data_IF_288833169572
#
_entry.id   IF_288833169572
#
_cell.length_a   1.000
_cell.length_b   1.000
_cell.length_c   1.000
_cell.angle_alpha   90.00
_cell.angle_beta   90.00
_cell.angle_gamma   90.00
#
_symmetry.space_group_name_H-M   'P 1'
#
loop_
_entity.id
_entity.type
_entity.pdbx_description
1 polymer ?
#
# COMPACT_ATOMS: atom_id res chain seq x y z
N UNK A 1 -10.84 11.29 17.25
CA UNK A 1 -10.03 10.03 17.92
C UNK A 1 -8.98 10.48 16.67
N UNK A 2 -7.67 10.83 16.94
CA UNK A 2 -6.82 10.61 15.56
C UNK A 2 -6.49 8.95 15.18
N UNK A 3 -6.57 9.03 14.01
CA UNK A 3 -6.25 7.92 13.08
C UNK A 3 -5.21 7.54 13.76
N UNK A 4 -4.63 6.11 13.53
CA UNK A 4 -3.55 5.41 14.02
C UNK A 4 -2.44 5.63 12.62
N UNK A 5 -2.61 5.86 11.49
CA UNK A 5 -2.04 6.40 10.44
C UNK A 5 -1.71 7.64 10.34
N UNK A 6 -2.27 8.32 11.05
CA UNK A 6 -1.88 10.02 11.06
C UNK A 6 -0.29 10.36 11.49
N UNK A 7 0.30 9.33 11.94
CA UNK A 7 1.82 9.54 12.47
C UNK A 7 2.50 9.71 11.10
N UNK A 8 1.79 9.16 9.77
CA UNK A 8 2.57 9.27 8.70
C UNK A 8 2.06 10.31 7.79
N UNK A 9 1.75 11.10 8.57
CA UNK A 9 0.99 12.50 7.59
C UNK A 9 1.50 13.57 8.92
N UNK A 10 2.59 13.82 9.26
CA UNK A 10 3.32 15.23 10.04
C UNK A 10 3.00 16.42 9.36
N UNK A 11 3.11 16.05 8.04
CA UNK A 11 3.71 17.93 7.61
C UNK A 11 1.99 18.39 7.32
N UNK A 12 0.61 17.57 7.31
CA UNK A 12 -0.63 18.17 6.74
C UNK A 12 -1.54 16.75 6.70
N UNK A 13 -2.51 17.03 6.75
CA UNK A 13 -3.27 15.97 6.34
C UNK A 13 -5.03 16.37 5.28
N UNK A 14 -4.65 17.55 4.91
CA UNK A 14 -5.76 17.95 3.80
C UNK A 14 -5.25 18.08 2.11
N UNK A 15 -5.85 18.33 1.47
CA UNK A 15 -5.27 18.92 -0.29
C UNK A 15 -4.48 17.52 -0.83
N UNK A 16 -3.88 16.39 0.42
CA UNK A 16 -2.69 15.75 -0.59
C UNK A 16 -4.01 14.46 -1.21
N UNK A 17 -3.41 14.41 -2.44
CA UNK A 17 -4.55 13.02 -3.35
C UNK A 17 -4.19 11.91 -2.50
N UNK A 18 -5.15 10.73 -2.89
CA UNK A 18 -4.84 9.35 -2.59
C UNK A 18 -3.78 8.70 -3.13
N UNK A 19 -3.55 8.92 -4.11
CA UNK A 19 -2.08 8.59 -5.07
C UNK A 19 -0.65 8.78 -3.84
N UNK A 20 -0.41 10.12 -3.43
CA UNK A 20 0.41 10.18 -2.52
C UNK A 20 0.00 9.70 -1.02
N UNK A 21 -0.77 9.59 -0.66
CA UNK A 21 -1.11 8.51 0.54
C UNK A 21 -1.06 7.54 0.41
N UNK A 22 -1.26 6.89 -0.52
CA UNK A 22 -1.24 5.61 -0.92
C UNK A 22 0.69 5.49 -0.88
N UNK A 23 1.46 6.16 -1.47
CA UNK A 23 2.39 5.89 -1.84
C UNK A 23 3.37 6.70 -0.37
N UNK A 24 3.03 7.52 0.99
CA UNK A 24 3.51 7.65 1.66
C UNK A 24 3.01 6.38 2.64
N UNK A 25 2.13 5.71 2.70
CA UNK A 25 1.38 4.42 3.56
C UNK A 25 2.68 3.44 2.70
N UNK A 26 2.91 3.17 1.59
CA UNK A 26 4.06 2.12 0.97
C UNK A 26 5.69 2.82 1.27
N UNK A 27 5.76 3.76 1.63
CA UNK A 27 7.51 4.00 1.43
C UNK A 27 7.60 4.14 3.34
N UNK A 28 6.85 4.35 3.96
CA UNK A 28 7.18 4.58 5.40
C UNK A 28 6.50 3.75 6.32
N UNK A 29 5.45 3.27 6.08
CA UNK A 29 4.14 2.35 6.97
C UNK A 29 4.82 1.75 7.37
N UNK A 30 4.74 1.46 9.09
CA UNK A 30 5.19 -0.24 9.34
C UNK A 30 3.84 -1.32 8.33
N UNK A 31 4.75 -2.44 8.42
CA UNK A 31 3.85 -3.16 7.75
C UNK A 31 2.45 -3.51 8.24
N UNK A 32 2.30 -3.41 9.66
CA UNK A 32 0.83 -4.19 10.33
C UNK A 32 -0.01 -2.48 10.18
N UNK A 33 0.70 -1.43 10.01
CA UNK A 33 -0.02 -0.62 9.43
C UNK A 33 -0.44 0.20 8.12
N UNK A 34 0.53 -0.54 7.72
CA UNK A 34 0.29 -0.56 5.77
C UNK A 34 -1.30 -1.36 5.07
N UNK A 35 -1.59 -2.35 5.79
CA UNK A 35 -2.42 -3.55 6.06
C UNK A 35 -3.63 -2.77 6.62
N UNK A 36 -3.72 -2.02 7.31
CA UNK A 36 -4.98 -1.41 7.93
C UNK A 36 -5.24 -0.10 6.91
N UNK A 37 -4.07 0.03 5.63
CA UNK A 37 -4.86 1.59 5.36
C UNK A 37 -5.82 0.47 4.00
N UNK A 38 -7.13 1.76 3.27
CA UNK A 38 -8.33 0.88 3.18
C UNK A 38 -7.81 0.40 1.84
N UNK A 39 -7.98 -0.87 1.91
CA UNK A 39 -7.96 -1.57 0.48
C UNK A 39 -8.79 -1.08 -0.85
N UNK A 40 -9.74 -0.34 -0.77
CA UNK A 40 -10.38 0.32 -2.22
C UNK A 40 -9.65 1.33 -2.53
N UNK A 41 -9.18 2.17 -1.65
CA UNK A 41 -8.30 3.24 -1.92
C UNK A 41 -6.84 2.76 -2.70
N UNK A 42 -6.39 1.65 -1.90
CA UNK A 42 -4.80 0.81 -2.82
C UNK A 42 -5.17 0.47 -4.02
N UNK A 43 -6.55 -0.60 -4.15
CA UNK A 43 -6.84 -0.59 -5.59
C UNK A 43 -7.12 0.38 -6.37
N UNK A 44 -7.80 1.61 -5.97
CA UNK A 44 -8.13 2.93 -6.89
C UNK A 44 -6.38 3.35 -7.40
N UNK A 45 -5.67 3.75 -6.69
CA UNK A 45 -4.41 4.52 -6.81
C UNK A 45 -3.07 3.12 -7.36
N UNK A 46 -2.97 2.05 -6.52
CA UNK A 46 -1.93 1.39 -6.42
C UNK A 46 -1.39 1.32 -8.54
N UNK A 47 -2.16 1.20 -9.36
CA UNK A 47 -1.92 1.16 -10.82
C UNK A 47 -1.56 2.55 -11.18
N UNK A 48 -1.34 3.47 -10.44
CA UNK A 48 -0.80 5.07 -11.04
C UNK A 48 0.55 5.12 -10.45
N UNK A 49 1.06 4.06 -9.41
CA UNK A 49 2.74 3.85 -8.47
C UNK A 49 3.46 3.04 -9.72
N UNK A 50 4.36 3.64 -9.62
CA UNK A 50 5.70 3.06 -10.20
C UNK A 50 6.40 2.28 -8.96
N UNK A 51 6.76 0.70 -8.59
CA UNK A 51 7.30 0.51 -7.20
C UNK A 51 8.55 0.67 -7.48
N UNK A 52 9.35 0.86 -8.81
CA UNK A 52 10.80 1.18 -8.93
C UNK A 52 11.06 2.69 -8.14
N UNK A 53 10.16 3.61 -8.14
CA UNK A 53 10.17 5.56 -7.99
C UNK A 53 9.93 5.10 -6.42
N UNK A 54 9.98 4.00 -5.43
CA UNK A 54 9.13 4.32 -4.23
C UNK A 54 10.83 4.42 -3.51
N UNK A 55 10.52 5.36 -2.69
CA UNK A 55 11.29 5.89 -1.53
C UNK A 55 11.70 4.47 -0.43
N UNK A 56 12.24 3.08 -0.70
CA UNK A 56 11.86 2.52 0.33
C UNK A 56 13.08 1.28 -0.05
N UNK A 57 13.21 0.44 0.50
CA UNK A 57 14.38 -0.67 0.49
C UNK A 57 13.75 -1.76 -0.16
N UNK A 58 14.77 -2.28 -1.46
CA UNK A 58 13.88 -3.05 -1.88
C UNK A 58 13.40 -4.33 -1.97
N UNK A 59 13.44 -4.98 -0.88
CA UNK A 59 12.34 -5.96 -0.40
C UNK A 59 11.21 -5.37 0.10
N UNK A 60 10.66 -4.34 -0.11
CA UNK A 60 9.20 -3.92 -0.11
C UNK A 60 8.94 -3.66 -1.53
N UNK A 61 9.75 -3.07 -2.10
CA UNK A 61 9.25 -2.90 -3.87
C UNK A 61 8.79 -4.33 -4.33
N UNK A 62 9.67 -5.61 -3.89
CA UNK A 62 9.73 -6.57 -4.47
C UNK A 62 8.23 -6.93 -4.06
N UNK A 63 8.09 -6.94 -2.99
CA UNK A 63 6.71 -7.01 -2.27
C UNK A 63 5.37 -6.51 -2.85
N UNK A 64 5.54 -5.33 -3.03
CA UNK A 64 4.93 -4.39 -4.24
C UNK A 64 4.71 -4.35 -5.45
N UNK A 65 5.71 -5.06 -6.24
CA UNK A 65 5.72 -5.98 -7.15
C UNK A 65 4.86 -6.84 -7.53
N UNK A 66 4.89 -8.05 -6.80
CA UNK A 66 4.52 -8.96 -6.54
C UNK A 66 2.92 -9.49 -6.54
N UNK A 67 2.87 -8.14 -5.19
CA UNK A 67 1.29 -8.07 -4.78
C UNK A 67 0.57 -7.43 -5.64
N UNK A 68 1.00 -6.53 -7.00
CA UNK A 68 0.47 -5.65 -8.22
C UNK A 68 -0.82 -6.68 -8.39
N UNK A 69 -0.45 -7.58 -9.27
CA UNK A 69 -1.32 -8.57 -10.15
C UNK A 69 -2.73 -9.07 -9.48
N UNK A 70 -2.36 -9.16 -7.96
CA UNK A 70 -3.77 -9.69 -7.07
C UNK A 70 -4.52 -8.54 -6.33
N UNK A 71 -4.13 -7.23 -6.29
CA UNK A 71 -4.54 -6.56 -5.96
C UNK A 71 -6.16 -6.16 -7.03
N UNK A 72 -6.19 -6.52 -8.32
CA UNK A 72 -7.41 -6.18 -8.96
C UNK A 72 -8.43 -7.18 -8.69
N UNK A 73 -7.97 -8.21 -8.29
CA UNK A 73 -8.94 -9.59 -8.49
C UNK A 73 -9.59 -10.01 -6.95
N UNK A 74 -8.45 -8.99 -6.08
CA UNK A 74 -8.87 -8.91 -4.43
C UNK A 74 -9.79 -8.02 -3.77
N UNK A 75 -10.33 -8.58 -2.61
CA UNK A 75 -11.48 -7.33 -1.88
C UNK A 75 -11.03 -6.79 -0.64
N UNK A 76 -9.73 -7.42 -0.36
CA UNK A 76 -8.89 -7.20 0.61
C UNK A 76 -7.48 -7.36 0.88
N UNK A 77 -6.77 -6.53 1.68
CA UNK A 77 -5.06 -6.83 1.66
C UNK A 77 -5.24 -8.51 2.04
N UNK A 78 -5.73 -9.25 2.97
CA UNK A 78 -5.76 -10.60 3.38
C UNK A 78 -6.03 -11.61 1.94
N UNK A 79 -6.83 -10.63 1.27
CA UNK A 79 -7.46 -11.79 0.15
C UNK A 79 -6.10 -12.16 -0.80
N UNK A 80 -5.27 -10.31 -0.92
CA UNK A 80 -4.19 -10.51 -1.97
C UNK A 80 -3.28 -10.94 -1.81
N UNK A 81 -2.55 -11.03 -0.29
CA UNK A 81 -1.23 -11.98 0.21
C UNK A 81 -1.51 -12.84 -0.01
N UNK A 82 -2.43 -13.82 0.46
CA UNK A 82 -2.96 -15.09 0.48
C UNK A 82 -2.62 -15.01 -1.48
N UNK A 83 -3.42 -15.16 -2.41
CA UNK A 83 -2.89 -15.06 -3.96
C UNK A 83 -1.90 -15.00 -4.40
N UNK A 84 -1.12 -14.24 -3.68
CA UNK A 84 0.26 -13.94 -3.71
C UNK A 84 1.12 -15.39 -3.45
N UNK A 85 0.78 -15.53 -1.90
CA UNK A 85 1.41 -16.34 -1.54
C UNK A 85 1.30 -17.78 -2.38
N UNK A 86 0.30 -18.36 -2.63
CA UNK A 86 -0.30 -19.09 -3.16
C UNK A 86 0.21 -19.73 -4.42
N UNK A 87 0.13 -18.88 -5.43
CA UNK A 87 0.72 -18.46 -6.73
C UNK A 87 2.29 -18.46 -6.74
N UNK A 88 2.90 -18.57 -5.46
CA UNK A 88 4.40 -18.66 -5.49
C UNK A 88 5.00 -20.10 -4.62
N UNK A 89 3.66 -21.12 -4.46
CA UNK A 89 4.26 -22.35 -4.17
C UNK A 89 4.22 -23.32 -5.51
#
# INVERSE_FOLDING_TARGET
MQNALDKYFWDGKEGFSGEFKLRRMIEYASFPDLIKYPFDEVKKYIKHLNPDRLQTGEERKRFIRLLLPYIEESDSWEEAVFAMVESSA
#
